data_IF_953930221196
#
_entry.id   IF_953930221196
#
_cell.length_a   1.000
_cell.length_b   1.000
_cell.length_c   1.000
_cell.angle_alpha   90.00
_cell.angle_beta   90.00
_cell.angle_gamma   90.00
#
_symmetry.space_group_name_H-M   'P 1'
#
loop_
_entity.id
_entity.type
_entity.pdbx_description
1 polymer ?
#
# COMPACT_ATOMS: atom_id res chain seq x y z
N UNK A 1 -8.71 11.20 -18.06
CA UNK A 1 -9.66 12.53 -17.57
C UNK A 1 -9.30 12.13 -16.09
N UNK A 2 -9.33 12.97 -15.85
CA UNK A 2 -9.81 13.08 -14.14
C UNK A 2 -10.79 13.14 -13.73
N UNK A 3 -11.21 12.99 -12.39
CA UNK A 3 -12.37 12.87 -11.83
C UNK A 3 -12.68 14.65 -12.00
N UNK A 4 -14.15 15.30 -12.16
CA UNK A 4 -14.08 16.49 -11.58
C UNK A 4 -14.47 16.65 -10.39
N UNK A 5 -15.27 16.26 -9.80
CA UNK A 5 -15.28 16.69 -8.46
C UNK A 5 -14.86 16.00 -7.42
N UNK A 6 -13.24 15.36 -7.78
CA UNK A 6 -12.18 15.12 -6.72
C UNK A 6 -11.72 16.36 -7.23
N UNK A 7 -11.20 17.12 -8.95
CA UNK A 7 -10.39 18.13 -8.79
C UNK A 7 -10.89 19.17 -8.56
N UNK A 8 -12.40 19.54 -8.20
CA UNK A 8 -12.91 20.86 -7.88
C UNK A 8 -12.33 21.27 -6.47
N UNK A 9 -12.13 20.10 -5.54
CA UNK A 9 -11.35 20.66 -4.23
C UNK A 9 -9.98 20.01 -4.29
N UNK A 10 -8.97 20.41 -5.31
CA UNK A 10 -7.48 19.80 -5.32
C UNK A 10 -7.09 21.26 -5.50
N UNK A 11 -5.31 21.64 -5.03
CA UNK A 11 -4.71 22.78 -5.52
C UNK A 11 -4.05 21.85 -7.42
N UNK A 12 -3.42 22.85 -7.78
CA UNK A 12 -3.54 22.90 -9.39
C UNK A 12 -2.08 21.67 -8.91
N UNK A 13 -1.25 21.69 -7.87
CA UNK A 13 -0.27 20.84 -7.61
C UNK A 13 -0.52 19.27 -7.64
N UNK A 14 -1.31 19.14 -6.76
CA UNK A 14 -2.17 17.77 -6.66
C UNK A 14 -2.82 17.33 -7.99
N UNK A 15 -3.30 18.32 -8.94
CA UNK A 15 -3.51 17.96 -10.32
C UNK A 15 -2.75 17.79 -11.29
N UNK A 16 -1.37 17.93 -11.10
CA UNK A 16 -0.30 17.58 -11.78
C UNK A 16 0.47 16.61 -11.71
N UNK A 17 0.48 16.51 -10.30
CA UNK A 17 1.07 14.89 -9.87
C UNK A 17 0.12 13.91 -10.03
N UNK A 18 -0.92 13.64 -10.37
CA UNK A 18 -2.34 12.91 -10.50
C UNK A 18 -2.38 12.92 -12.06
N UNK A 19 -1.53 13.79 -13.14
CA UNK A 19 -1.14 13.68 -14.09
C UNK A 19 -0.18 13.17 -14.88
N UNK A 20 0.75 12.73 -13.42
CA UNK A 20 2.39 12.36 -13.63
C UNK A 20 2.47 11.04 -13.06
N UNK A 21 1.73 10.36 -12.20
CA UNK A 21 1.26 9.16 -11.66
C UNK A 21 1.66 8.22 -12.30
N UNK A 22 2.60 7.34 -12.17
CA UNK A 22 2.68 5.41 -13.19
C UNK A 22 1.11 5.05 -12.08
N UNK A 23 -0.14 5.57 -13.45
CA UNK A 23 -0.85 4.27 -13.07
C UNK A 23 -0.86 2.92 -13.88
N UNK A 24 -0.48 1.98 -12.94
CA UNK A 24 -0.25 0.29 -13.26
C UNK A 24 -1.87 -0.07 -13.70
N UNK A 25 -1.80 0.08 -14.98
CA UNK A 25 -2.62 -0.50 -15.43
C UNK A 25 -3.25 -2.16 -15.34
N UNK A 26 -4.26 -2.70 -14.99
CA UNK A 26 -4.38 -3.89 -15.06
C UNK A 26 -3.25 -4.53 -16.91
N UNK A 27 -2.45 -5.34 -16.46
CA UNK A 27 -2.23 -5.90 -17.87
C UNK A 27 -2.90 -7.37 -18.25
N UNK A 28 -3.17 -7.19 -19.27
CA UNK A 28 -3.78 -8.42 -19.84
C UNK A 28 -3.61 -9.80 -19.17
N UNK A 29 -2.51 -9.94 -18.60
CA UNK A 29 -1.76 -10.92 -18.21
C UNK A 29 -2.38 -11.23 -16.47
N UNK A 30 -3.29 -10.49 -16.08
CA UNK A 30 -3.38 -10.79 -14.47
C UNK A 30 -2.61 -9.99 -13.69
N UNK A 31 -1.13 -8.92 -14.22
CA UNK A 31 -0.78 -8.83 -12.74
C UNK A 31 -1.37 -7.91 -12.05
N UNK A 32 -1.04 -8.11 -10.44
CA UNK A 32 -1.63 -7.32 -9.32
C UNK A 32 -1.45 -5.91 -9.42
N UNK A 33 -2.38 -5.60 -9.03
CA UNK A 33 -2.55 -4.11 -8.64
C UNK A 33 -2.35 -3.34 -7.55
N UNK A 34 -2.26 -4.70 -6.18
CA UNK A 34 -1.73 -4.27 -5.19
C UNK A 34 -0.37 -3.53 -4.70
N UNK A 35 -0.47 -2.96 -4.06
CA UNK A 35 0.76 -2.07 -3.32
C UNK A 35 1.50 -2.63 -2.11
N UNK A 36 0.53 -3.37 -1.44
CA UNK A 36 0.60 -3.98 -0.31
C UNK A 36 -0.27 -4.46 0.44
N UNK A 37 -0.20 -5.23 1.27
CA UNK A 37 -1.01 -5.95 1.97
C UNK A 37 -2.78 -5.87 2.23
N UNK A 38 -3.95 -6.34 1.45
CA UNK A 38 -4.58 -5.27 1.37
C UNK A 38 -4.87 -4.37 0.78
N UNK A 39 -3.94 -3.96 -0.03
CA UNK A 39 -3.92 -2.22 -0.47
C UNK A 39 -3.79 -2.09 -2.04
N UNK A 40 -4.83 -1.32 -2.93
CA UNK A 40 -4.36 -1.58 -4.62
C UNK A 40 -4.22 0.23 -4.37
N UNK A 41 -4.03 -0.11 -5.89
CA UNK A 41 -3.75 1.68 -6.31
C UNK A 41 -4.94 2.27 -7.00
N UNK A 42 -5.03 3.18 -6.66
CA UNK A 42 -6.01 4.00 -7.49
C UNK A 42 -5.99 4.49 -8.84
N UNK A 43 -6.26 4.33 -9.89
CA UNK A 43 -6.05 4.95 -11.26
C UNK A 43 -7.29 6.10 -11.64
N UNK A 44 -6.82 7.13 -11.04
CA UNK A 44 -7.37 8.50 -10.99
C UNK A 44 -7.58 8.95 -12.76
N UNK A 45 -7.20 8.31 -13.71
CA UNK A 45 -7.59 8.06 -14.85
C UNK A 45 -8.19 7.70 -15.36
N UNK A 46 -8.92 6.24 -15.03
CA UNK A 46 -9.64 5.39 -15.21
C UNK A 46 -11.01 5.87 -15.02
N UNK A 47 -11.87 6.03 -16.27
CA UNK A 47 -13.10 6.15 -15.59
C UNK A 47 -14.19 5.31 -14.60
N UNK A 48 -13.86 4.24 -15.44
CA UNK A 48 -14.34 3.32 -14.36
C UNK A 48 -14.16 3.34 -12.77
N UNK A 49 -12.73 4.05 -12.38
CA UNK A 49 -12.64 3.91 -11.14
C UNK A 49 -13.27 5.90 -10.63
N UNK A 50 -13.69 6.24 -11.32
CA UNK A 50 -14.03 7.84 -10.77
C UNK A 50 -14.88 7.85 -9.42
N UNK A 51 -16.03 6.90 -9.91
CA UNK A 51 -17.21 6.84 -7.88
C UNK A 51 -15.91 6.22 -7.01
N UNK A 52 -15.25 5.32 -7.03
CA UNK A 52 -14.46 4.90 -6.05
C UNK A 52 -13.20 5.95 -5.56
N UNK A 53 -12.37 6.34 -6.74
CA UNK A 53 -11.70 7.43 -6.57
C UNK A 53 -12.27 8.68 -5.66
N UNK A 54 -13.58 8.93 -6.03
CA UNK A 54 -14.46 10.58 -5.52
C UNK A 54 -14.88 9.57 -4.17
N UNK A 55 -14.88 8.37 -3.86
CA UNK A 55 -15.85 8.11 -2.43
C UNK A 55 -14.83 8.24 -1.34
N UNK A 56 -12.87 8.00 -2.04
CA UNK A 56 -12.16 7.39 -0.99
C UNK A 56 -11.52 8.91 -0.73
N UNK A 57 -11.61 9.89 -2.03
CA UNK A 57 -11.52 11.52 -1.52
C UNK A 57 -12.23 11.99 -0.40
N UNK A 58 -13.45 11.88 -0.82
CA UNK A 58 -14.78 12.00 0.64
C UNK A 58 -14.25 11.24 1.54
N UNK A 59 -13.84 10.40 2.04
CA UNK A 59 -13.68 9.94 3.39
C UNK A 59 -12.32 10.24 3.87
N UNK A 60 -11.70 11.18 2.92
CA UNK A 60 -9.98 11.68 3.22
C UNK A 60 -10.51 12.49 4.06
N UNK A 61 -11.38 13.56 3.10
CA UNK A 61 -11.92 14.98 3.65
C UNK A 61 -12.79 14.83 5.11
N UNK A 62 -13.51 13.84 5.66
CA UNK A 62 -14.25 13.66 6.44
C UNK A 62 -13.77 12.91 7.37
N UNK A 63 -12.63 12.25 7.17
CA UNK A 63 -12.27 11.48 8.64
C UNK A 63 -10.37 11.39 8.82
N UNK A 64 -9.89 12.01 8.08
CA UNK A 64 -8.85 12.04 8.29
C UNK A 64 -7.69 13.21 8.63
N UNK A 65 -7.12 12.98 9.86
CA UNK A 65 -6.76 14.82 9.92
C UNK A 65 -5.02 14.44 9.77
N UNK A 66 -4.02 14.76 9.06
CA UNK A 66 -3.03 14.65 7.89
C UNK A 66 -2.21 15.80 8.90
N UNK A 67 -0.84 15.36 9.50
CA UNK A 67 0.11 16.05 9.98
C UNK A 67 1.53 15.61 8.75
N UNK A 68 1.94 16.89 8.82
CA UNK A 68 3.38 17.01 7.70
C UNK A 68 4.22 17.02 9.32
N UNK A 69 5.06 16.21 9.37
CA UNK A 69 6.15 16.02 10.58
C UNK A 69 6.81 17.99 10.93
N UNK A 70 6.57 18.56 9.80
CA UNK A 70 7.40 20.05 10.37
C UNK A 70 6.44 21.11 10.49
N UNK A 71 5.62 21.12 9.77
CA UNK A 71 4.78 22.17 9.24
C UNK A 71 3.13 22.01 10.07
N UNK A 72 3.10 21.18 10.87
CA UNK A 72 1.67 20.67 11.33
C UNK A 72 0.56 20.24 10.65
N UNK A 73 -0.99 20.55 10.98
CA UNK A 73 -1.96 19.68 10.03
C UNK A 73 -2.22 20.13 8.56
N UNK A 74 -2.22 19.58 7.40
CA UNK A 74 -1.81 19.48 6.04
C UNK A 74 -3.17 19.81 5.64
N UNK A 75 -3.74 21.14 4.69
CA UNK A 75 -4.51 21.35 3.89
C UNK A 75 -5.23 20.35 3.14
N UNK A 76 -6.77 19.82 3.17
CA UNK A 76 -6.80 18.27 2.20
C UNK A 76 -6.33 18.44 0.40
N UNK A 77 -6.58 19.61 0.22
CA UNK A 77 -6.36 20.21 -1.12
C UNK A 77 -4.95 19.63 -1.83
N UNK A 78 -4.28 19.74 -1.01
CA UNK A 78 -2.74 19.22 -1.07
C UNK A 78 -2.97 17.54 -0.69
N UNK A 79 -3.32 16.63 -0.36
CA UNK A 79 -3.71 15.42 -0.12
C UNK A 79 -4.33 14.54 -1.28
N UNK A 80 -3.65 13.07 -1.33
CA UNK A 80 -4.01 12.40 -2.47
C UNK A 80 -4.11 11.02 -2.06
N UNK A 81 -4.97 10.29 -1.75
CA UNK A 81 -4.88 8.77 -1.04
C UNK A 81 -4.51 8.07 -2.71
N UNK A 82 -3.47 7.32 -2.88
CA UNK A 82 -2.75 6.95 -4.18
C UNK A 82 -2.96 5.50 -4.66
N UNK A 83 -3.25 4.60 -2.91
CA UNK A 83 -3.54 3.67 -2.81
C UNK A 83 -4.83 3.39 -1.74
N UNK A 84 -5.31 2.86 -1.66
CA UNK A 84 -6.80 1.87 -0.56
C UNK A 84 -6.71 0.77 -0.20
N UNK A 85 -6.68 1.03 1.31
CA UNK A 85 -6.62 -0.20 1.73
C UNK A 85 -8.40 -0.64 2.22
N UNK A 86 -8.41 -2.15 1.77
CA UNK A 86 -9.38 -2.93 2.36
C UNK A 86 -9.68 -3.68 3.27
N UNK A 87 -10.72 -3.44 4.35
CA UNK A 87 -11.10 -4.52 5.62
C UNK A 87 -10.09 -4.12 6.74
N UNK A 88 -9.97 -4.51 7.98
CA UNK A 88 -9.25 -4.22 8.76
C UNK A 88 -7.37 -4.69 8.28
N UNK A 89 -6.88 -4.05 8.88
CA UNK A 89 -5.58 -4.28 8.40
C UNK A 89 -5.03 -3.93 7.33
N UNK A 90 -5.93 -3.62 6.32
CA UNK A 90 -5.81 -3.30 4.55
C UNK A 90 -5.03 -1.67 5.39
N UNK A 91 -3.86 -1.94 4.31
CA UNK A 91 -3.37 -0.49 3.99
C UNK A 91 -3.43 0.88 2.93
N UNK A 92 -3.78 2.19 3.75
CA UNK A 92 -4.27 2.88 2.67
C UNK A 92 -3.01 3.87 2.91
N UNK A 93 -2.55 4.52 1.76
CA UNK A 93 -1.25 5.56 1.74
C UNK A 93 -1.94 6.90 0.99
N UNK A 94 -2.01 7.79 1.38
CA UNK A 94 -2.20 8.95 1.48
C UNK A 94 -0.65 9.85 1.57
N UNK A 95 -0.54 10.39 0.45
CA UNK A 95 0.53 11.25 0.14
C UNK A 95 0.05 12.90 0.07
N UNK A 96 0.84 13.83 1.03
CA UNK A 96 1.35 15.05 0.89
C UNK A 96 1.65 15.50 -0.23
N UNK A 97 1.42 15.93 -1.68
CA UNK A 97 2.13 16.55 -2.23
C UNK A 97 2.76 17.63 -2.33
N UNK A 98 2.34 18.19 -1.26
CA UNK A 98 3.13 20.04 -0.84
C UNK A 98 4.36 19.75 -0.24
N UNK A 99 4.21 19.02 0.71
CA UNK A 99 5.85 18.61 1.58
C UNK A 99 6.30 17.47 1.21
N UNK A 100 5.78 16.74 0.08
CA UNK A 100 6.30 15.35 -0.20
C UNK A 100 6.47 14.16 0.72
N UNK A 101 5.55 13.67 1.80
CA UNK A 101 5.10 12.97 2.64
C UNK A 101 4.43 12.08 2.45
N UNK A 102 4.46 10.76 2.83
CA UNK A 102 3.44 10.00 3.04
C UNK A 102 2.82 9.51 4.46
N UNK A 103 1.76 9.33 4.27
CA UNK A 103 1.09 8.15 5.43
C UNK A 103 0.23 7.22 4.95
N UNK A 104 0.59 6.15 6.42
CA UNK A 104 -0.15 4.98 6.29
C UNK A 104 -1.08 4.93 6.91
N UNK A 105 -2.30 5.19 6.63
CA UNK A 105 -3.48 4.62 7.10
C UNK A 105 -3.98 2.80 7.48
N UNK A 106 -3.63 2.01 8.66
CA UNK A 106 -4.15 0.88 9.09
C UNK A 106 -5.79 0.76 9.42
N UNK A 107 -6.04 0.42 7.93
CA UNK A 107 -7.53 0.59 8.76
C UNK A 107 -8.21 -0.31 9.57
N UNK A 108 -8.87 0.98 10.24
CA UNK A 108 -9.21 0.43 11.62
C UNK A 108 -8.40 -0.25 12.78
N UNK A 109 -7.34 0.19 12.67
CA UNK A 109 -6.11 0.09 13.70
C UNK A 109 -5.33 1.49 13.96
N UNK A 110 -4.56 2.01 13.24
CA UNK A 110 -3.70 3.03 13.34
C UNK A 110 -3.70 3.85 12.29
N UNK A 111 -3.04 5.17 12.65
CA UNK A 111 -2.68 5.78 11.46
C UNK A 111 -1.19 6.32 11.71
N UNK A 112 -0.35 6.02 11.33
CA UNK A 112 1.19 5.99 11.49
C UNK A 112 1.54 7.49 11.34
N UNK A 113 2.91 8.14 11.73
CA UNK A 113 3.57 8.51 11.38
C UNK A 113 4.03 9.02 9.79
N UNK A 114 4.09 10.11 9.36
CA UNK A 114 4.53 10.41 7.92
C UNK A 114 5.75 10.33 7.45
N UNK A 115 6.30 9.78 6.70
CA UNK A 115 7.50 9.83 6.41
C UNK A 115 7.95 10.20 5.33
N UNK A 116 9.14 11.11 4.75
CA UNK A 116 9.84 11.27 3.68
C UNK A 116 8.70 10.40 2.03
N UNK A 117 8.54 10.59 0.88
CA UNK A 117 8.10 9.85 0.22
C UNK A 117 9.43 8.94 -0.51
N UNK A 118 10.38 9.86 -0.80
CA UNK A 118 11.75 8.76 -1.07
C UNK A 118 11.86 7.76 -0.48
N UNK A 119 12.07 7.89 1.22
CA UNK A 119 12.14 6.67 2.05
C UNK A 119 11.04 6.07 1.97
N UNK A 120 10.24 6.17 2.05
CA UNK A 120 8.93 5.33 2.06
C UNK A 120 8.91 4.24 0.81
N UNK A 121 9.28 4.54 -0.87
CA UNK A 121 9.23 4.10 -1.75
C UNK A 121 10.77 3.20 -1.41
N UNK A 122 11.79 3.38 -1.27
CA UNK A 122 12.96 2.74 -1.29
C UNK A 122 12.04 1.93 0.41
N UNK A 123 12.31 1.72 1.43
CA UNK A 123 11.54 1.02 2.30
C UNK A 123 10.55 0.33 1.71
N UNK A 124 9.91 0.28 0.74
CA UNK A 124 9.00 -0.61 0.34
C UNK A 124 9.44 -1.24 -1.05
N UNK A 125 9.87 -0.99 -1.88
CA UNK A 125 11.55 -1.65 -2.13
C UNK A 125 12.19 -2.37 -1.68
N UNK A 126 12.47 -2.31 -0.43
CA UNK A 126 13.00 -3.44 0.03
C UNK A 126 12.15 -4.27 0.96
N UNK A 127 11.62 -4.36 1.46
CA UNK A 127 10.55 -5.22 1.79
C UNK A 127 9.58 -6.23 0.77
N UNK A 128 9.75 -5.52 -1.01
CA UNK A 128 9.68 -6.53 -2.03
C UNK A 128 11.00 -7.82 -2.26
N UNK A 129 11.98 -6.86 -1.95
CA UNK A 129 13.36 -7.78 -2.15
C UNK A 129 13.45 -8.69 -1.37
N UNK A 130 13.71 -8.13 -0.03
CA UNK A 130 13.52 -9.16 1.12
C UNK A 130 12.59 -10.28 1.24
N UNK A 131 11.59 -9.93 0.58
CA UNK A 131 9.91 -10.75 0.05
C UNK A 131 9.45 -10.65 1.76
N UNK A 132 9.63 -9.98 2.40
CA UNK A 132 8.91 -9.03 3.83
C UNK A 132 7.48 -8.89 3.35
N UNK A 133 7.26 -8.12 1.98
CA UNK A 133 5.93 -8.69 1.05
C UNK A 133 6.32 -9.60 0.62
N UNK A 134 5.09 -10.53 0.38
CA UNK A 134 5.06 -11.35 -0.82
C UNK A 134 4.36 -10.82 -1.73
N UNK A 135 4.76 -10.94 -2.78
CA UNK A 135 3.65 -10.78 -3.98
C UNK A 135 3.07 -11.81 -4.40
N UNK A 136 1.49 -12.11 -4.51
CA UNK A 136 0.94 -12.92 -4.55
C UNK A 136 -0.31 -12.32 -6.06
N UNK A 137 0.34 -12.71 -7.54
CA UNK A 137 -0.45 -12.66 -8.37
C UNK A 137 -1.84 -13.26 -8.50
N UNK A 138 -2.92 -12.22 -8.77
CA UNK A 138 -4.37 -12.35 -8.95
C UNK A 138 -5.09 -12.90 -7.67
N UNK A 139 -3.82 -12.81 -6.06
CA UNK A 139 -4.28 -13.23 -5.13
C UNK A 139 -3.89 -11.67 -4.01
N UNK A 140 -4.23 -11.92 -2.65
CA UNK A 140 -4.28 -11.01 -1.54
C UNK A 140 -2.40 -11.00 -1.84
N UNK A 141 -1.47 -10.06 -1.78
CA UNK A 141 -0.59 -9.76 -0.77
C UNK A 141 -0.06 -10.54 0.66
N UNK A 142 0.79 -11.07 0.93
CA UNK A 142 0.86 -11.26 1.58
C UNK A 142 1.67 -11.01 2.94
N UNK A 143 2.18 -10.09 4.04
CA UNK A 143 3.00 -9.50 5.17
C UNK A 143 3.81 -10.86 5.90
N UNK A 144 4.98 -10.90 5.21
CA UNK A 144 5.51 -12.09 6.49
C UNK A 144 6.13 -11.29 7.30
N UNK A 145 6.19 -11.88 8.43
CA UNK A 145 6.54 -10.99 9.72
C UNK A 145 8.35 -10.62 9.84
N UNK A 146 8.51 -9.45 10.51
CA UNK A 146 10.14 -9.40 10.42
C UNK A 146 11.21 -9.83 10.94
N UNK A 147 11.47 -11.06 9.90
CA UNK A 147 12.07 -12.12 10.16
C UNK A 147 13.51 -12.22 9.73
N UNK A 148 14.61 -12.27 10.39
CA UNK A 148 15.89 -12.41 9.79
C UNK A 148 16.05 -13.42 8.55
N UNK A 149 16.50 -12.99 7.54
CA UNK A 149 17.10 -13.96 6.46
C UNK A 149 17.75 -14.97 7.11
N UNK A 150 17.12 -16.29 6.47
CA UNK A 150 18.27 -17.87 6.58
C UNK A 150 18.02 -18.22 5.42
N UNK A 151 19.55 -18.76 5.29
CA UNK A 151 20.50 -19.25 4.25
C UNK A 151 20.23 -21.36 4.74
N UNK A 152 19.88 -21.93 5.68
CA UNK A 152 19.25 -23.13 5.78
C UNK A 152 18.16 -23.32 4.60
N UNK A 153 18.69 -24.29 4.46
CA UNK A 153 17.23 -25.05 3.33
C UNK A 153 16.25 -25.85 4.53
N UNK A 154 14.81 -25.77 3.93
CA UNK A 154 14.02 -26.00 4.72
C UNK A 154 13.11 -26.61 3.73
N UNK A 155 13.06 -27.92 4.36
CA UNK A 155 12.18 -29.48 3.52
C UNK A 155 10.46 -29.02 4.09
N UNK A 156 10.06 -29.44 2.48
CA UNK A 156 8.34 -29.19 2.78
C UNK A 156 8.07 -29.92 3.36
N UNK A 157 8.30 -31.50 4.09
CA UNK A 157 8.08 -32.07 5.12
C UNK A 157 8.34 -31.43 6.70
N UNK A 158 9.69 -30.72 6.60
CA UNK A 158 9.54 -29.71 8.22
C UNK A 158 8.38 -28.65 8.28
N UNK A 159 7.77 -28.45 7.44
CA UNK A 159 7.29 -26.90 7.28
C UNK A 159 5.21 -27.88 7.68
N UNK A 160 5.55 -29.06 6.78
CA UNK A 160 3.86 -29.70 6.95
C UNK A 160 4.48 -30.57 8.78
N UNK A 161 5.36 -31.03 8.55
CA UNK A 161 5.17 -31.35 10.45
C UNK A 161 5.07 -30.45 11.40
N UNK A 162 4.67 -29.25 11.32
CA UNK A 162 4.46 -28.18 12.27
C UNK A 162 3.07 -28.59 13.14
N UNK A 163 3.48 -29.39 14.22
CA UNK A 163 2.12 -29.67 15.25
C UNK A 163 1.45 -28.77 16.25
N UNK A 164 1.69 -27.77 16.82
CA UNK A 164 1.68 -26.43 17.29
C UNK A 164 1.05 -24.86 16.74
N UNK A 165 1.11 -25.29 15.02
CA UNK A 165 0.57 -24.20 14.42
C UNK A 165 -1.05 -24.30 13.60
N UNK A 166 -1.67 -23.55 14.66
CA UNK A 166 -3.33 -23.24 14.18
C UNK A 166 -3.27 -23.18 13.21
N UNK A 167 -2.73 -21.79 12.37
CA UNK A 167 -3.26 -21.14 11.03
C UNK A 167 -1.58 -20.66 10.56
N UNK A 168 -1.85 -20.79 8.83
CA UNK A 168 -0.05 -20.75 8.07
C UNK A 168 -0.07 -18.98 8.75
N UNK A 169 1.18 -18.79 8.72
CA UNK A 169 2.29 -17.77 9.15
C UNK A 169 2.95 -17.89 10.34
N UNK A 170 3.56 -18.76 10.37
CA UNK A 170 4.53 -19.45 11.46
C UNK A 170 6.15 -18.49 10.92
N UNK A 171 7.16 -18.45 12.04
CA UNK A 171 8.52 -18.43 11.65
C UNK A 171 8.96 -19.23 10.05
N UNK A 172 8.82 -20.25 10.00
CA UNK A 172 9.19 -21.28 9.36
C UNK A 172 8.38 -21.68 8.01
N UNK A 173 7.18 -21.28 8.32
CA UNK A 173 6.02 -20.36 6.68
C UNK A 173 6.69 -19.52 5.96
N UNK A 174 6.82 -18.18 7.03
CA UNK A 174 7.39 -17.41 6.05
C UNK A 174 9.10 -17.87 5.30
N UNK A 175 9.82 -18.23 6.00
CA UNK A 175 11.13 -18.66 5.54
C UNK A 175 11.31 -19.52 4.74
N UNK A 176 10.20 -20.81 4.93
CA UNK A 176 9.96 -21.40 3.59
C UNK A 176 9.41 -21.04 2.05
N UNK A 177 8.34 -19.82 2.39
CA UNK A 177 7.84 -19.01 1.23
C UNK A 177 8.64 -18.04 0.45
N UNK A 178 9.65 -17.56 0.93
CA UNK A 178 11.06 -16.60 1.02
C UNK A 178 11.55 -18.12 0.15
N UNK A 179 12.10 -18.92 0.84
CA UNK A 179 12.80 -19.64 -0.10
C UNK A 179 12.51 -20.35 -1.57
N UNK A 180 11.66 -20.70 -1.73
CA UNK A 180 10.29 -21.00 -2.96
C UNK A 180 10.25 -20.05 -3.75
N UNK A 181 9.95 -18.66 -3.39
CA UNK A 181 10.57 -17.48 -4.41
C UNK A 181 11.57 -17.28 -4.83
N UNK A 182 12.95 -17.81 -4.14
CA UNK A 182 14.38 -17.00 -4.96
C UNK A 182 14.59 -18.60 -5.80
#
# INVERSE_FOLDING_TARGET
MLPSATMEKKSEDVADFMRRLPYFRPRADGKSTHLHYKSKLIDYTDSEQHGYAESHDQIMNDVYEIWCTDNGPVDHSHLLIFAAGWESGGRTFIIDVLHGEITEEIVRCDTVSSVDAVQFFEDLKEKYRSLQLIPCPGRIMEEAHELPESSEEIAEEEVLAQKDVRFWGSDLDWQYVRQVYR
#
